data_IF_245993040599
#
_entry.id   IF_245993040599
#
_cell.length_a   1.000
_cell.length_b   1.000
_cell.length_c   1.000
_cell.angle_alpha   90.00
_cell.angle_beta   90.00
_cell.angle_gamma   90.00
#
_symmetry.space_group_name_H-M   'P 1'
#
loop_
_entity.id
_entity.type
_entity.pdbx_description
1 polymer ?
#
# COMPACT_ATOMS: atom_id res chain seq x y z
N UNK A 1 -86.42 51.23 -3.50
CA UNK A 1 -85.91 49.93 -4.03
C UNK A 1 -85.79 49.30 -2.68
N UNK A 2 -86.24 48.12 -2.62
CA UNK A 2 -86.33 47.25 -1.03
C UNK A 2 -84.95 46.90 -0.66
N UNK A 3 -85.13 46.53 0.39
CA UNK A 3 -83.56 45.76 1.16
C UNK A 3 -83.23 44.43 0.84
N UNK A 4 -82.54 43.82 1.58
CA UNK A 4 -81.78 42.64 1.63
C UNK A 4 -80.38 41.94 0.84
N UNK A 5 -79.60 41.04 1.79
CA UNK A 5 -79.79 40.50 2.99
C UNK A 5 -78.43 39.81 2.83
N UNK A 6 -77.63 39.95 4.26
CA UNK A 6 -76.65 39.16 4.26
C UNK A 6 -76.67 37.81 4.32
N UNK A 7 -75.99 37.22 3.46
CA UNK A 7 -75.54 35.77 3.94
C UNK A 7 -74.62 34.84 4.81
N UNK A 8 -74.68 34.69 5.70
CA UNK A 8 -73.55 33.83 6.33
C UNK A 8 -73.72 32.69 5.94
N UNK A 9 -72.48 31.50 5.65
CA UNK A 9 -72.36 30.72 5.65
C UNK A 9 -70.93 29.53 6.94
N UNK A 10 -72.21 28.78 7.38
CA UNK A 10 -71.31 28.10 8.77
C UNK A 10 -71.24 26.22 7.68
N UNK A 11 -70.89 25.31 8.63
CA UNK A 11 -69.42 24.88 8.58
C UNK A 11 -68.86 23.89 8.01
N UNK A 12 -67.80 22.97 8.23
CA UNK A 12 -67.32 22.06 8.13
C UNK A 12 -67.07 21.76 6.47
N UNK A 13 -65.86 22.10 5.37
CA UNK A 13 -64.85 21.25 5.28
C UNK A 13 -63.51 21.31 5.75
N UNK A 14 -63.24 20.06 6.02
CA UNK A 14 -61.62 20.06 6.71
C UNK A 14 -60.88 19.31 5.37
N UNK A 15 -59.55 20.15 4.72
CA UNK A 15 -59.12 20.01 3.76
C UNK A 15 -57.85 18.48 4.07
N UNK A 16 -57.42 17.69 3.53
CA UNK A 16 -56.93 16.67 3.23
C UNK A 16 -55.39 17.05 3.95
N UNK A 17 -55.28 16.74 5.37
CA UNK A 17 -53.61 16.67 5.98
C UNK A 17 -52.57 16.18 4.55
N UNK A 18 -51.78 16.81 4.63
CA UNK A 18 -50.68 16.70 3.93
C UNK A 18 -49.69 16.21 4.55
N UNK A 19 -49.17 14.42 3.81
CA UNK A 19 -48.59 13.42 4.38
C UNK A 19 -46.89 13.81 4.04
N UNK A 20 -46.26 15.07 5.19
CA UNK A 20 -44.95 15.30 4.79
C UNK A 20 -44.22 13.72 5.32
N UNK A 21 -43.95 12.66 4.67
CA UNK A 21 -42.78 11.83 4.19
C UNK A 21 -41.16 12.56 4.10
N UNK A 22 -41.17 13.37 5.62
CA UNK A 22 -39.34 13.49 5.84
C UNK A 22 -38.54 11.86 5.58
N UNK A 23 -38.41 12.18 4.33
CA UNK A 23 -37.19 10.92 4.68
C UNK A 23 -35.85 11.16 4.96
N UNK A 24 -35.92 11.26 6.46
CA UNK A 24 -34.41 11.12 6.79
C UNK A 24 -33.27 10.02 6.27
N UNK A 25 -32.23 10.75 5.08
CA UNK A 25 -31.30 10.22 4.24
C UNK A 25 -30.61 9.69 5.69
N UNK A 26 -30.01 8.63 5.71
CA UNK A 26 -28.80 8.12 7.08
C UNK A 26 -27.81 8.57 6.18
N UNK A 27 -27.22 9.32 6.19
CA UNK A 27 -25.57 9.32 5.62
C UNK A 27 -25.18 7.92 6.24
N UNK A 28 -25.31 6.51 5.52
CA UNK A 28 -24.19 5.79 5.48
C UNK A 28 -23.03 6.30 5.41
N UNK A 29 -21.92 6.08 6.60
CA UNK A 29 -20.74 6.72 6.56
C UNK A 29 -20.04 5.53 5.84
N UNK A 30 -18.98 5.64 4.77
CA UNK A 30 -18.44 4.58 4.28
C UNK A 30 -18.09 3.79 5.48
N UNK A 31 -18.30 2.40 4.86
CA UNK A 31 -17.69 1.27 5.67
C UNK A 31 -16.37 1.54 5.71
N UNK A 32 -15.76 1.12 6.60
CA UNK A 32 -13.80 0.94 6.27
C UNK A 32 -13.79 -0.12 5.92
N UNK A 33 -13.41 -0.05 4.61
CA UNK A 33 -12.90 -1.59 3.75
C UNK A 33 -11.69 -2.16 4.80
N UNK A 34 -12.12 -3.60 5.25
CA UNK A 34 -11.08 -3.84 5.78
C UNK A 34 -9.85 -4.01 4.37
N UNK A 35 -8.79 -3.53 5.00
CA UNK A 35 -7.68 -3.86 4.11
C UNK A 35 -6.85 -5.00 4.18
N UNK A 36 -7.34 -5.69 3.03
CA UNK A 36 -6.45 -7.16 3.06
C UNK A 36 -5.16 -7.05 2.90
N UNK A 37 -4.16 -7.81 3.41
CA UNK A 37 -2.76 -7.54 3.19
C UNK A 37 -2.29 -8.29 2.06
N UNK A 38 -1.58 -7.07 1.49
CA UNK A 38 -0.19 -7.47 0.58
C UNK A 38 0.71 -8.38 0.61
N UNK A 39 1.21 -8.56 -0.39
CA UNK A 39 2.13 -9.76 -0.65
C UNK A 39 3.73 -9.34 -1.72
N UNK A 40 4.60 -9.92 -1.17
CA UNK A 40 5.82 -9.48 -1.59
C UNK A 40 6.30 -11.01 -2.16
N UNK A 41 6.97 -10.94 -3.25
CA UNK A 41 7.15 -12.23 -3.58
C UNK A 41 8.19 -11.97 -4.77
N UNK A 42 9.18 -13.47 -4.57
CA UNK A 42 10.61 -13.81 -5.49
C UNK A 42 11.32 -12.33 -5.04
N UNK A 43 11.15 -12.05 -4.29
CA UNK A 43 12.56 -10.51 -3.65
C UNK A 43 13.75 -11.48 -3.79
N UNK A 44 14.26 -10.99 -4.53
CA UNK A 44 15.81 -11.26 -4.53
C UNK A 44 17.01 -9.59 -4.72
N UNK A 45 17.96 -9.85 -4.41
CA UNK A 45 18.75 -8.62 -4.26
C UNK A 45 20.21 -9.59 -4.62
N UNK A 46 20.97 -8.40 -5.41
CA UNK A 46 22.73 -8.47 -5.76
C UNK A 46 23.56 -7.32 -5.78
N UNK A 47 24.44 -7.58 -4.91
CA UNK A 47 25.72 -6.20 -4.95
C UNK A 47 26.93 -6.53 -5.61
N UNK A 48 27.42 -5.82 -5.95
CA UNK A 48 28.73 -5.91 -6.66
C UNK A 48 29.31 -4.40 -5.45
N UNK A 49 30.56 -3.90 -5.80
CA UNK A 49 31.47 -2.48 -5.43
C UNK A 49 30.89 -1.45 -6.37
N UNK A 50 30.18 -2.18 -7.75
CA UNK A 50 29.50 -0.69 -8.45
C UNK A 50 28.54 -0.34 -8.82
N UNK A 51 27.65 -1.71 -8.07
CA UNK A 51 26.14 -1.61 -8.77
C UNK A 51 25.36 -2.52 -7.73
N UNK A 52 24.11 -2.08 -7.61
CA UNK A 52 23.09 -3.03 -6.11
C UNK A 52 21.86 -2.92 -7.00
N UNK A 53 21.75 -3.85 -6.86
CA UNK A 53 20.27 -4.75 -7.82
C UNK A 53 19.14 -5.34 -6.58
N UNK A 54 17.75 -4.99 -6.48
CA UNK A 54 16.59 -5.56 -5.96
C UNK A 54 15.26 -5.48 -6.88
N UNK A 55 14.84 -6.77 -7.10
CA UNK A 55 13.74 -6.86 -7.80
C UNK A 55 12.09 -7.46 -7.18
N UNK A 56 11.64 -7.69 -7.18
CA UNK A 56 10.33 -8.45 -6.66
C UNK A 56 8.79 -8.00 -7.12
N UNK A 57 8.18 -8.85 -6.91
CA UNK A 57 6.51 -8.75 -7.29
C UNK A 57 5.54 -8.62 -5.45
N UNK A 58 4.71 -7.63 -6.25
CA UNK A 58 4.14 -6.65 -5.39
C UNK A 58 2.87 -7.57 -5.46
N UNK A 59 1.70 -7.79 -5.44
CA UNK A 59 0.60 -8.49 -5.48
C UNK A 59 -0.50 -7.23 -4.21
N UNK A 60 -1.15 -6.75 -4.62
CA UNK A 60 -2.13 -6.02 -3.73
C UNK A 60 -3.62 -6.49 -4.20
N UNK A 61 -4.25 -7.33 -3.53
CA UNK A 61 -5.74 -8.03 -3.48
C UNK A 61 -6.61 -6.98 -3.58
N UNK A 62 -6.53 -5.53 -2.58
CA UNK A 62 -7.05 -4.32 -2.08
C UNK A 62 -7.40 -3.88 -3.57
N UNK A 63 -6.41 -4.07 -4.74
CA UNK A 63 -6.74 -3.28 -5.77
C UNK A 63 -7.30 -4.03 -7.43
N UNK A 64 -6.98 -5.47 -6.53
CA UNK A 64 -6.71 -6.45 -7.90
C UNK A 64 -5.46 -6.39 -8.89
N UNK A 65 -4.74 -6.21 -8.24
CA UNK A 65 -3.62 -5.44 -8.91
C UNK A 65 -2.48 -6.79 -8.46
N UNK A 66 -1.12 -6.20 -9.68
CA UNK A 66 0.25 -7.34 -9.41
C UNK A 66 0.87 -6.54 -10.10
N UNK A 67 2.17 -6.31 -9.76
CA UNK A 67 3.31 -5.25 -10.51
C UNK A 67 4.71 -5.43 -10.28
N UNK A 68 5.62 -5.94 -11.07
CA UNK A 68 7.10 -6.29 -11.10
C UNK A 68 8.02 -4.33 -10.29
N UNK A 69 8.49 -4.62 -9.24
CA UNK A 69 9.76 -3.84 -9.00
C UNK A 69 11.38 -4.09 -9.59
N UNK A 70 11.46 -3.20 -10.18
CA UNK A 70 13.40 -3.04 -10.79
C UNK A 70 13.98 -2.08 -10.31
N UNK A 71 14.62 -2.02 -8.71
CA UNK A 71 15.84 -1.19 -8.40
C UNK A 71 16.88 -1.29 -9.05
N UNK A 72 17.73 -0.47 -9.70
CA UNK A 72 19.39 -0.44 -10.08
C UNK A 72 19.68 0.65 -9.63
N UNK A 73 20.68 0.47 -8.65
CA UNK A 73 21.60 2.07 -8.55
C UNK A 73 23.08 2.09 -8.58
N UNK A 74 23.98 2.84 -9.19
CA UNK A 74 25.45 2.98 -8.69
C UNK A 74 25.41 3.14 -7.21
N UNK A 75 26.72 1.93 -6.42
CA UNK A 75 27.47 2.24 -5.23
C UNK A 75 28.59 3.19 -5.46
N UNK A 76 28.57 3.82 -4.36
CA UNK A 76 28.20 3.39 -2.62
C UNK A 76 27.29 3.77 -2.58
N UNK A 77 26.60 5.37 -3.50
CA UNK A 77 25.28 5.61 -3.38
C UNK A 77 23.81 4.65 -3.20
N UNK A 78 23.33 4.98 -1.98
CA UNK A 78 21.90 4.44 -1.80
C UNK A 78 20.74 4.92 -3.11
N UNK A 79 20.23 3.55 -3.31
CA UNK A 79 18.78 3.63 -4.07
C UNK A 79 18.09 4.74 -3.94
N UNK A 80 17.67 5.49 -4.76
CA UNK A 80 16.87 6.65 -5.23
C UNK A 80 15.71 6.38 -4.50
N UNK A 81 15.09 7.60 -3.40
CA UNK A 81 13.93 7.82 -2.72
C UNK A 81 12.34 8.16 -3.28
N UNK A 82 12.81 7.64 -5.12
CA UNK A 82 11.50 7.75 -5.37
C UNK A 82 12.00 6.76 -6.23
N UNK A 83 12.66 5.17 -5.90
CA UNK A 83 11.39 4.24 -7.28
C UNK A 83 10.66 3.84 -7.07
N UNK A 84 9.96 3.18 -7.99
CA UNK A 84 8.79 2.48 -8.11
C UNK A 84 8.83 1.13 -8.98
N UNK A 85 7.47 0.71 -9.04
CA UNK A 85 7.07 -0.40 -9.69
C UNK A 85 6.70 -0.30 -10.90
N UNK A 86 6.52 -0.92 -12.05
CA UNK A 86 7.04 -1.08 -13.67
C UNK A 86 5.52 -0.40 -13.70
N UNK A 87 4.37 -0.49 -13.13
CA UNK A 87 3.16 0.64 -13.52
C UNK A 87 3.24 1.52 -12.57
N UNK A 88 4.01 2.08 -11.73
CA UNK A 88 3.93 3.12 -11.05
C UNK A 88 3.13 3.77 -9.98
N UNK A 89 2.44 2.17 -9.57
CA UNK A 89 0.87 2.53 -8.63
C UNK A 89 1.59 2.57 -7.67
N UNK A 90 2.98 1.90 -7.17
CA UNK A 90 3.49 2.35 -5.61
C UNK A 90 4.79 2.96 -5.92
N UNK A 91 5.27 3.65 -5.26
CA UNK A 91 7.07 3.93 -4.52
C UNK A 91 7.56 2.95 -3.95
N UNK A 92 8.68 2.18 -4.18
CA UNK A 92 9.52 1.82 -3.20
C UNK A 92 10.79 2.65 -3.01
N UNK A 93 10.83 2.61 -1.21
CA UNK A 93 11.85 3.11 -1.06
C UNK A 93 12.53 2.30 -0.10
N UNK A 94 13.85 2.79 0.07
CA UNK A 94 14.66 2.39 1.42
C UNK A 94 14.69 3.02 2.42
N UNK A 95 14.08 3.19 3.17
CA UNK A 95 14.44 4.62 4.65
C UNK A 95 15.98 3.68 5.42
N UNK A 96 16.21 4.84 5.59
CA UNK A 96 17.82 4.57 5.99
C UNK A 96 18.68 4.20 4.71
N UNK A 97 18.72 3.81 3.85
CA UNK A 97 19.35 3.47 2.69
C UNK A 97 19.35 1.77 2.52
N UNK A 98 20.95 1.69 1.62
CA UNK A 98 20.88 0.14 1.66
C UNK A 98 22.44 -0.02 1.12
N UNK A 99 22.87 0.30 1.99
CA UNK A 99 24.73 0.19 1.85
C UNK A 99 25.06 -1.47 1.71
N UNK A 100 23.92 -1.98 2.58
CA UNK A 100 24.57 -3.52 2.73
C UNK A 100 23.37 -4.44 1.91
N UNK A 101 23.27 -5.51 1.27
CA UNK A 101 21.83 -5.95 1.29
C UNK A 101 21.49 -7.40 2.07
N UNK A 102 22.63 -7.29 2.83
CA UNK A 102 22.46 -8.26 3.98
C UNK A 102 21.28 -8.39 4.67
N UNK A 103 21.24 -6.52 5.50
CA UNK A 103 20.31 -6.03 6.71
C UNK A 103 19.66 -4.22 5.24
N UNK A 104 18.76 -4.65 4.90
CA UNK A 104 17.68 -3.12 4.84
C UNK A 104 16.34 -3.12 4.84
N UNK A 105 15.71 -1.79 4.93
CA UNK A 105 14.19 -1.52 5.13
C UNK A 105 13.50 -1.60 3.65
N UNK A 106 12.60 -2.15 3.40
CA UNK A 106 12.08 -2.17 2.32
C UNK A 106 10.90 -1.50 2.82
N UNK A 107 10.53 -0.36 2.04
CA UNK A 107 9.00 0.08 2.01
C UNK A 107 8.42 0.04 0.83
N UNK A 108 6.96 -0.07 0.47
CA UNK A 108 5.95 0.86 -0.22
C UNK A 108 5.25 0.86 0.23
N UNK A 109 4.85 1.99 -0.65
CA UNK A 109 3.77 3.20 -0.40
C UNK A 109 2.94 3.35 -2.09
N UNK A 110 1.80 3.90 -1.68
CA UNK A 110 1.21 3.53 -2.50
C UNK A 110 0.87 5.04 -3.19
N UNK A 111 0.88 4.90 -4.28
CA UNK A 111 1.01 6.68 -5.16
C UNK A 111 -0.42 7.39 -5.00
N UNK A 112 -0.99 6.87 -4.89
CA UNK A 112 -2.83 7.30 -4.98
C UNK A 112 -3.42 6.90 -3.31
N UNK A 113 -3.13 7.11 -2.55
CA UNK A 113 -2.98 7.15 -0.80
C UNK A 113 -1.95 7.17 -0.04
N UNK A 114 -2.38 6.43 1.04
CA UNK A 114 -1.01 7.00 2.26
C UNK A 114 -0.74 5.54 3.00
N UNK A 115 -1.40 4.69 2.39
CA UNK A 115 -0.66 3.07 2.82
C UNK A 115 0.19 2.75 2.78
N UNK A 116 1.38 2.60 3.83
CA UNK A 116 2.51 2.13 3.40
C UNK A 116 2.71 0.80 4.09
N UNK A 117 3.72 0.10 3.42
CA UNK A 117 3.91 -0.93 4.49
C UNK A 117 5.27 -0.88 4.31
N UNK A 118 5.91 -1.76 5.56
CA UNK A 118 7.33 -1.52 5.42
C UNK A 118 7.82 -3.05 5.96
N UNK A 119 9.00 -3.56 5.28
CA UNK A 119 9.57 -4.77 6.31
C UNK A 119 11.14 -4.71 6.46
N UNK A 120 11.70 -5.27 7.76
CA UNK A 120 13.31 -4.82 7.39
C UNK A 120 13.30 -6.83 7.15
N UNK A 121 14.33 -6.67 6.29
CA UNK A 121 15.23 -7.86 5.80
C UNK A 121 16.76 -8.15 6.64
N UNK A 122 16.80 -9.07 7.21
CA UNK A 122 18.12 -9.03 7.80
C UNK A 122 18.72 -10.81 7.64
N UNK A 123 19.25 -10.93 6.48
CA UNK A 123 20.38 -12.36 6.47
C UNK A 123 20.83 -13.42 7.93
N UNK A 124 20.78 -12.21 8.81
CA UNK A 124 21.46 -12.65 10.18
C UNK A 124 22.68 -13.49 10.31
N UNK A 125 23.55 -12.82 9.32
CA UNK A 125 24.80 -13.18 9.25
C UNK A 125 26.15 -13.53 10.67
N UNK A 126 25.34 -13.06 11.08
CA UNK A 126 26.11 -13.52 12.79
C UNK A 126 25.48 -14.59 13.97
N UNK A 127 24.62 -14.66 13.26
CA UNK A 127 23.73 -16.06 13.95
C UNK A 127 22.47 -15.51 15.21
N UNK A 128 22.42 -14.22 15.23
CA UNK A 128 21.94 -13.59 16.45
C UNK A 128 20.33 -13.76 16.41
N UNK A 129 19.63 -14.32 14.78
CA UNK A 129 18.81 -14.53 15.26
C UNK A 129 17.89 -15.99 14.23
N UNK A 130 17.93 -17.21 14.08
CA UNK A 130 17.93 -18.12 13.53
C UNK A 130 16.47 -18.40 13.08
N UNK A 131 16.73 -18.62 11.47
CA UNK A 131 15.21 -18.50 10.99
C UNK A 131 14.37 -17.45 10.14
N UNK A 132 15.43 -16.71 9.91
CA UNK A 132 15.33 -15.44 8.82
C UNK A 132 15.38 -16.36 7.85
N UNK A 133 13.83 -15.62 6.67
CA UNK A 133 13.89 -16.33 5.10
C UNK A 133 14.61 -15.58 4.38
N UNK A 134 15.78 -14.70 4.83
CA UNK A 134 16.69 -13.75 3.89
C UNK A 134 17.63 -14.04 3.64
N UNK A 135 18.44 -14.94 3.04
CA UNK A 135 19.34 -15.66 2.62
C UNK A 135 20.66 -15.01 1.55
N UNK A 136 21.76 -14.46 1.96
CA UNK A 136 22.47 -14.24 0.93
C UNK A 136 24.03 -15.36 1.24
N UNK A 137 24.16 -14.95 0.21
CA UNK A 137 25.61 -15.62 -0.53
C UNK A 137 26.64 -14.84 -0.99
N UNK A 138 28.15 -14.90 -0.29
CA UNK A 138 29.19 -14.30 -1.21
C UNK A 138 29.75 -15.05 -2.36
N UNK A 139 29.87 -14.41 -3.05
CA UNK A 139 30.65 -15.08 -4.16
C UNK A 139 32.04 -14.50 -5.19
N UNK A 140 32.99 -14.70 -4.62
CA UNK A 140 34.29 -13.98 -5.55
C UNK A 140 34.17 -14.55 -7.25
N UNK A 141 33.68 -13.34 -8.05
CA UNK A 141 33.59 -13.77 -9.55
C UNK A 141 34.92 -13.10 -10.19
N UNK A 142 35.51 -13.59 -11.00
CA UNK A 142 36.89 -12.97 -11.73
C UNK A 142 36.93 -11.86 -12.56
N UNK A 143 35.69 -11.27 -12.81
CA UNK A 143 35.25 -10.10 -13.54
C UNK A 143 34.48 -9.09 -12.98
N UNK A 144 33.35 -9.75 -12.14
CA UNK A 144 33.13 -8.25 -10.91
C UNK A 144 33.36 -8.21 -9.83
N UNK A 145 34.57 -9.18 -9.54
CA UNK A 145 35.10 -9.08 -8.18
C UNK A 145 33.86 -10.00 -7.32
N UNK A 146 34.02 -9.25 -5.66
CA UNK A 146 33.35 -9.87 -4.77
C UNK A 146 31.91 -9.30 -5.06
N UNK A 147 30.60 -10.77 -5.46
CA UNK A 147 29.19 -10.63 -5.69
C UNK A 147 28.41 -10.97 -4.51
N UNK A 148 27.70 -10.36 -3.79
CA UNK A 148 26.95 -10.82 -3.07
C UNK A 148 25.74 -11.01 -3.82
N UNK A 149 24.86 -12.07 -3.29
CA UNK A 149 23.52 -12.53 -3.86
C UNK A 149 23.02 -12.99 -2.20
N UNK A 150 21.40 -11.97 -2.71
CA UNK A 150 20.60 -12.63 -1.75
C UNK A 150 19.22 -12.57 -2.19
N UNK A 151 18.54 -14.03 -1.54
CA UNK A 151 17.30 -14.37 -2.15
C UNK A 151 16.62 -14.51 -0.66
N UNK A 152 14.74 -14.28 -0.73
CA UNK A 152 13.91 -14.50 0.38
C UNK A 152 13.28 -15.75 -0.34
N UNK A 153 13.47 -16.87 0.59
CA UNK A 153 12.47 -18.27 0.75
C UNK A 153 10.70 -17.79 1.40
N UNK A 154 10.17 -17.95 0.22
CA UNK A 154 8.74 -17.97 0.37
C UNK A 154 8.55 -16.35 -0.33
N UNK A 155 7.28 -16.12 0.40
CA UNK A 155 6.45 -14.39 0.58
C UNK A 155 6.66 -13.96 1.81
N UNK A 156 6.49 -12.57 1.44
CA UNK A 156 6.08 -11.84 2.97
C UNK A 156 5.10 -10.83 2.80
N UNK A 157 3.90 -11.41 3.83
CA UNK A 157 2.81 -10.79 3.74
C UNK A 157 2.59 -9.57 4.55
N UNK A 158 2.30 -8.39 4.25
CA UNK A 158 2.51 -7.04 4.87
C UNK A 158 0.95 -6.60 4.84
N UNK A 159 0.09 -6.42 6.27
CA UNK A 159 -1.12 -5.92 6.43
C UNK A 159 -0.75 -4.36 6.83
N UNK A 160 -1.08 -3.04 5.74
CA UNK A 160 -1.39 -2.19 6.22
C UNK A 160 -1.61 -1.80 7.91
N UNK A 161 -0.91 -1.37 8.88
CA UNK A 161 -1.14 -0.86 9.80
C UNK A 161 -2.87 -0.22 9.85
N UNK A 162 -3.54 -1.07 10.54
CA UNK A 162 -4.75 -0.25 11.15
C UNK A 162 -4.43 1.04 11.97
N UNK A 163 -4.97 2.27 10.97
CA UNK A 163 -4.41 3.44 11.88
C UNK A 163 -5.42 3.80 13.17
#
# INVERSE_FOLDING_TARGET
>A
MSDMVWINPNPNHNPPRPISTTASSAITAPAKRTEQAITISGLTASQTDQQGYITFTLKDPNYDDSTGANVIWTRPVSPVASAHTNDRAYYVNFPGGVDDIAVFTLEVQRVKGTETVSVTLNDNGNGSAPGTKWLCTLTDDTVEGTVEKCTYDGDITLTPFDS
#
